data_IF_331729736870
#
_entry.id   IF_331729736870
#
_cell.length_a   1.000
_cell.length_b   1.000
_cell.length_c   1.000
_cell.angle_alpha   90.00
_cell.angle_beta   90.00
_cell.angle_gamma   90.00
#
_symmetry.space_group_name_H-M   'P 1'
#
loop_
_entity.id
_entity.type
_entity.pdbx_description
1 polymer ?
#
# COMPACT_ATOMS: atom_id res chain seq x y z
N UNK A 1 5.85 12.32 25.60
CA UNK A 1 5.21 12.97 24.47
C UNK A 1 3.93 13.28 24.39
N UNK A 2 3.68 14.69 23.95
CA UNK A 2 2.63 15.25 23.59
C UNK A 2 2.31 14.92 21.93
N UNK A 3 0.69 15.30 21.68
CA UNK A 3 0.68 15.55 20.16
C UNK A 3 0.99 16.22 19.80
N UNK A 4 1.48 18.06 20.11
CA UNK A 4 2.31 19.07 19.56
C UNK A 4 3.83 18.18 19.36
N UNK A 5 4.17 18.02 20.43
CA UNK A 5 5.75 17.43 20.47
C UNK A 5 6.05 16.60 19.45
N UNK A 6 4.99 15.08 19.14
CA UNK A 6 5.17 14.14 18.03
C UNK A 6 5.17 14.35 16.82
N UNK A 7 3.96 15.35 16.69
CA UNK A 7 4.10 16.17 15.03
C UNK A 7 5.53 17.02 14.72
N UNK A 8 5.80 17.87 15.97
CA UNK A 8 7.24 18.57 15.73
C UNK A 8 8.11 17.59 15.84
N UNK A 9 8.34 16.59 16.14
CA UNK A 9 9.32 15.61 16.05
C UNK A 9 9.26 15.06 14.70
N UNK A 10 7.94 14.32 14.19
CA UNK A 10 8.09 13.83 12.74
C UNK A 10 8.19 14.90 11.86
N UNK A 11 7.82 16.24 11.55
CA UNK A 11 8.12 17.37 11.09
C UNK A 11 10.03 17.61 10.86
N UNK A 12 10.38 17.55 11.79
CA UNK A 12 12.09 17.58 12.44
C UNK A 12 12.05 16.61 11.62
N UNK A 13 12.12 15.35 11.32
CA UNK A 13 12.70 13.92 10.69
C UNK A 13 12.17 13.26 9.56
N UNK A 14 11.21 14.27 9.17
CA UNK A 14 10.60 14.33 7.66
C UNK A 14 10.04 12.74 7.96
N UNK A 15 9.63 12.15 8.96
CA UNK A 15 9.14 10.39 9.51
C UNK A 15 8.26 10.05 8.51
N UNK A 16 7.49 10.82 8.66
CA UNK A 16 5.98 10.22 7.34
C UNK A 16 6.63 9.91 6.01
N UNK A 17 6.85 11.08 5.42
CA UNK A 17 7.70 10.76 3.87
C UNK A 17 8.62 9.91 3.71
N UNK A 18 9.67 9.95 4.82
CA UNK A 18 10.03 8.61 4.79
C UNK A 18 9.82 7.25 4.69
N UNK A 19 8.60 6.89 5.63
CA UNK A 19 8.12 6.09 5.85
C UNK A 19 7.13 5.71 4.43
N UNK A 20 6.60 6.38 3.43
CA UNK A 20 5.58 6.24 2.10
C UNK A 20 7.60 6.16 1.30
N UNK A 21 8.40 6.43 1.32
CA UNK A 21 9.35 6.60 0.49
C UNK A 21 9.79 4.81 0.68
N UNK A 22 10.28 4.25 2.21
CA UNK A 22 10.27 3.29 2.53
C UNK A 22 9.71 2.31 2.32
N UNK A 23 8.06 2.11 2.40
CA UNK A 23 7.11 1.27 1.47
C UNK A 23 7.45 0.80 0.27
N UNK A 24 7.85 2.09 -0.75
CA UNK A 24 8.19 1.94 -2.22
C UNK A 24 9.58 1.12 -2.50
N UNK A 25 10.33 1.07 -1.60
CA UNK A 25 11.82 0.40 -1.63
C UNK A 25 11.85 -0.84 -1.21
N UNK A 26 11.10 -1.07 -0.13
CA UNK A 26 10.83 -2.19 0.18
C UNK A 26 9.67 -3.49 -0.06
N UNK A 27 8.72 -2.89 -0.61
CA UNK A 27 7.98 -3.26 -1.90
C UNK A 27 8.56 -3.93 -3.21
N UNK A 28 9.71 -2.74 -3.62
CA UNK A 28 10.11 -3.40 -4.81
C UNK A 28 10.75 -4.39 -4.61
N UNK A 29 11.86 -3.94 -3.64
CA UNK A 29 12.96 -5.01 -3.23
C UNK A 29 11.84 -6.33 -3.02
N UNK A 30 11.00 -6.63 -2.30
CA UNK A 30 10.48 -7.98 -1.91
C UNK A 30 10.03 -8.91 -3.10
N UNK A 31 9.36 -7.29 -3.80
CA UNK A 31 9.35 -7.89 -5.88
C UNK A 31 9.72 -8.88 -6.47
N UNK A 32 11.34 -8.58 -6.23
CA UNK A 32 12.32 -8.53 -7.31
C UNK A 32 13.27 -10.00 -6.44
N UNK A 33 13.25 -9.82 -5.09
CA UNK A 33 14.26 -10.87 -4.54
C UNK A 33 13.50 -12.20 -4.07
N UNK A 34 12.01 -11.71 -3.73
CA UNK A 34 11.39 -12.94 -3.01
C UNK A 34 9.90 -13.20 -3.78
N UNK A 35 10.35 -13.40 -5.36
CA UNK A 35 8.95 -13.64 -5.81
C UNK A 35 7.93 -14.17 -5.88
N UNK A 36 8.61 -15.55 -5.28
CA UNK A 36 7.47 -16.74 -4.99
C UNK A 36 6.40 -16.61 -3.82
N UNK A 37 6.95 -15.70 -3.00
CA UNK A 37 5.93 -15.13 -1.88
C UNK A 37 5.50 -14.37 -2.43
N UNK A 38 5.90 -13.01 -2.64
CA UNK A 38 5.02 -12.00 -3.83
C UNK A 38 3.95 -12.74 -4.54
N UNK A 39 4.00 -13.70 -5.42
CA UNK A 39 2.86 -14.06 -6.08
C UNK A 39 2.24 -15.29 -5.11
N UNK A 40 2.71 -15.64 -4.34
CA UNK A 40 1.73 -16.26 -3.53
C UNK A 40 0.90 -15.07 -2.80
N UNK A 41 1.32 -14.12 -2.60
CA UNK A 41 0.32 -13.19 -1.25
C UNK A 41 -0.30 -12.58 -2.41
N UNK A 42 -0.02 -12.01 -3.54
CA UNK A 42 -1.17 -11.57 -5.01
C UNK A 42 -1.72 -11.98 -5.74
N UNK A 43 -1.33 -13.73 -5.61
CA UNK A 43 -1.92 -14.46 -6.49
C UNK A 43 -1.07 -14.47 -8.38
N UNK A 44 -0.01 -13.98 -8.34
CA UNK A 44 0.74 -13.54 -8.95
C UNK A 44 0.45 -11.99 -9.30
N UNK A 45 1.23 -11.54 -10.44
CA UNK A 45 1.67 -9.53 -10.26
C UNK A 45 0.36 -8.59 -10.08
N UNK A 46 1.13 -7.30 -9.63
CA UNK A 46 -0.44 -6.80 -9.17
C UNK A 46 0.68 -5.46 -10.47
N UNK A 47 -0.02 -4.58 -10.70
CA UNK A 47 -0.05 -3.46 -11.42
C UNK A 47 0.86 -1.86 -10.28
N UNK A 48 1.64 -1.72 -10.28
CA UNK A 48 2.36 -0.94 -9.24
C UNK A 48 1.11 0.69 -9.86
N UNK A 49 0.99 0.91 -10.59
CA UNK A 49 -0.04 2.09 -11.41
C UNK A 49 -1.63 1.93 -10.43
N UNK A 50 -2.38 1.15 -10.16
CA UNK A 50 -2.81 0.97 -9.05
C UNK A 50 -2.72 0.71 -7.59
N UNK A 51 -1.26 0.59 -7.17
CA UNK A 51 -1.14 0.47 -5.59
C UNK A 51 -0.90 2.28 -5.49
N UNK A 52 -1.10 2.57 -4.22
CA UNK A 52 -1.65 3.71 -3.46
C UNK A 52 -1.55 4.06 -1.79
N UNK A 53 -0.59 4.97 -1.25
CA UNK A 53 -0.32 4.64 -0.08
C UNK A 53 -1.04 5.94 0.81
N UNK A 54 -1.40 6.18 1.92
CA UNK A 54 -2.14 6.98 2.31
C UNK A 54 -1.41 6.87 3.91
N UNK A 55 -0.95 7.65 4.97
CA UNK A 55 -0.70 7.94 5.62
C UNK A 55 -1.73 7.77 6.99
N UNK A 56 -1.39 6.91 7.89
CA UNK A 56 -2.39 5.96 9.03
C UNK A 56 -2.07 6.44 10.25
N UNK A 57 -0.85 6.58 10.83
CA UNK A 57 -0.57 6.58 11.85
C UNK A 57 0.43 7.36 12.37
N UNK A 58 1.09 8.17 12.94
CA UNK A 58 1.87 8.65 14.10
C UNK A 58 2.02 8.20 15.66
N UNK A 59 2.94 7.10 16.38
CA UNK A 59 2.65 6.90 17.84
C UNK A 59 3.96 6.38 18.44
N UNK A 60 3.83 6.91 20.13
CA UNK A 60 5.42 6.84 20.54
C UNK A 60 4.85 4.84 21.35
N UNK A 61 5.71 4.66 21.13
CA UNK A 61 5.41 3.34 21.92
C UNK A 61 6.67 2.96 22.72
N UNK A 62 6.86 2.76 24.30
CA UNK A 62 7.42 1.79 24.97
C UNK A 62 7.29 0.68 25.16
N UNK A 63 7.63 -0.28 25.34
CA UNK A 63 8.10 -1.84 26.38
C UNK A 63 8.73 -1.79 27.26
N UNK A 64 9.01 -2.22 28.57
CA UNK A 64 9.27 -2.70 29.91
C UNK A 64 10.73 -3.34 29.47
N UNK A 65 10.62 -4.20 28.31
CA UNK A 65 11.89 -5.15 27.76
C UNK A 65 12.68 -4.41 27.08
N UNK A 66 12.80 -2.86 26.40
CA UNK A 66 13.25 -2.31 25.34
C UNK A 66 13.89 -1.38 26.09
N UNK A 67 15.29 -0.52 25.98
CA UNK A 67 16.00 0.32 26.58
C UNK A 67 15.13 1.59 26.63
N UNK A 68 14.47 1.90 25.24
CA UNK A 68 14.09 3.21 24.98
C UNK A 68 13.44 3.27 24.38
N UNK A 69 12.43 3.77 24.23
CA UNK A 69 10.86 4.43 23.70
C UNK A 69 11.55 4.50 22.24
N UNK A 70 10.33 4.07 21.07
CA UNK A 70 10.16 4.54 20.11
C UNK A 70 9.08 5.21 19.37
N UNK A 71 9.29 5.60 17.84
CA UNK A 71 8.26 6.28 17.25
C UNK A 71 8.05 5.31 15.58
N UNK A 72 6.64 5.12 15.53
CA UNK A 72 6.34 4.11 14.91
C UNK A 72 5.64 5.17 13.84
N UNK A 73 6.15 5.23 12.32
CA UNK A 73 5.11 5.68 11.55
C UNK A 73 4.36 4.71 10.43
N UNK A 74 3.00 5.07 10.28
CA UNK A 74 2.49 3.87 9.36
C UNK A 74 1.95 4.52 7.77
N UNK A 75 1.89 3.30 7.54
CA UNK A 75 1.01 3.95 5.85
C UNK A 75 0.02 2.49 5.47
N UNK A 76 -1.51 2.74 5.08
CA UNK A 76 -1.92 2.00 4.41
C UNK A 76 -1.62 1.78 3.25
N UNK A 77 -1.53 1.25 2.85
CA UNK A 77 -1.28 0.38 1.25
C UNK A 77 -2.79 -0.28 0.82
N UNK A 78 -3.42 0.25 -0.57
CA UNK A 78 -4.88 0.78 -1.23
C UNK A 78 -4.15 0.00 -2.84
N UNK A 79 -4.74 -1.05 -2.97
CA UNK A 79 -4.74 -1.52 -4.37
C UNK A 79 -5.99 -1.17 -5.10
N UNK A 80 -6.34 -0.78 -5.56
CA UNK A 80 -8.05 0.17 -6.64
C UNK A 80 -8.70 1.04 -5.63
N UNK A 81 -8.31 1.17 -4.58
CA UNK A 81 -8.81 2.02 -3.28
C UNK A 81 -9.51 0.76 -2.51
N UNK A 82 -9.12 -0.43 -3.02
CA UNK A 82 -9.42 -1.53 -1.73
C UNK A 82 -7.92 -1.25 -0.59
N UNK A 83 -8.11 -1.18 0.94
CA UNK A 83 -7.15 -1.57 1.27
C UNK A 83 -6.66 -3.00 1.31
N UNK A 84 -5.19 -3.33 1.39
CA UNK A 84 -4.68 -4.48 0.84
C UNK A 84 -3.31 -5.05 1.88
N UNK A 85 -3.26 -3.61 3.11
CA UNK A 85 -2.45 -4.08 4.30
C UNK A 85 -1.65 -2.44 4.27
N UNK A 86 -0.58 -2.67 5.47
CA UNK A 86 -0.07 -1.60 5.60
C UNK A 86 1.29 -2.04 6.25
N UNK A 87 2.40 -0.71 5.92
CA UNK A 87 3.90 -0.74 6.12
C UNK A 87 3.47 -0.11 7.59
N UNK A 88 4.94 -0.30 8.22
CA UNK A 88 5.33 0.69 9.57
C UNK A 88 6.49 0.69 9.50
N UNK A 89 7.19 1.76 10.11
CA UNK A 89 8.87 2.39 10.06
C UNK A 89 8.83 2.46 11.41
N UNK A 90 10.08 1.74 12.49
CA UNK A 90 10.31 2.15 13.65
C UNK A 90 11.27 3.34 13.85
N UNK A 91 11.32 4.04 14.23
CA UNK A 91 12.31 4.90 14.46
C UNK A 91 12.62 5.06 15.90
N UNK A 92 14.21 5.49 16.03
CA UNK A 92 14.55 6.01 17.51
C UNK A 92 14.20 7.51 17.77
N UNK A 93 14.15 7.59 18.84
CA UNK A 93 13.85 9.13 18.82
C UNK A 93 14.91 10.63 18.43
N UNK A 94 16.17 9.70 18.09
CA UNK A 94 16.85 10.61 17.05
C UNK A 94 16.45 10.82 16.13
N UNK A 95 15.54 10.06 15.76
CA UNK A 95 15.12 9.54 14.04
C UNK A 95 15.70 9.48 13.14
N UNK A 96 16.70 7.97 13.84
CA UNK A 96 17.11 7.20 12.95
C UNK A 96 16.03 5.82 12.33
N UNK A 97 16.05 5.11 11.42
CA UNK A 97 15.11 3.94 11.30
C UNK A 97 15.89 2.84 12.24
N UNK A 98 15.62 2.07 13.18
CA UNK A 98 15.49 0.89 13.82
C UNK A 98 14.53 -0.55 12.84
N UNK A 99 13.72 -0.34 12.70
CA UNK A 99 12.61 -1.42 11.78
C UNK A 99 12.08 -0.88 10.75
N UNK A 100 11.74 -1.93 10.33
CA UNK A 100 10.40 -1.89 9.25
C UNK A 100 9.60 -2.77 9.17
N UNK A 101 8.45 -2.87 8.92
CA UNK A 101 7.88 -3.88 8.65
C UNK A 101 6.93 -3.88 7.36
N UNK A 102 6.65 -4.60 6.42
CA UNK A 102 5.76 -4.99 5.63
C UNK A 102 4.46 -5.67 5.33
N UNK A 103 3.40 -5.63 6.06
CA UNK A 103 1.97 -6.39 6.06
C UNK A 103 1.18 -6.67 5.13
N UNK A 104 0.91 -7.83 4.43
CA UNK A 104 -0.47 -8.68 3.96
C UNK A 104 -0.91 -9.21 4.62
N UNK A 105 -0.71 -9.61 5.76
CA UNK A 105 -1.79 -10.90 6.78
C UNK A 105 -3.00 -10.87 6.84
N UNK A 106 -3.73 -9.97 6.07
CA UNK A 106 -5.11 -9.58 5.91
C UNK A 106 -5.75 -11.04 5.30
N UNK A 107 -6.69 -11.85 6.16
CA UNK A 107 -6.65 -12.96 5.80
C UNK A 107 -7.93 -12.69 4.63
N UNK A 108 -8.69 -11.51 4.48
CA UNK A 108 -9.69 -10.93 3.24
C UNK A 108 -8.45 -11.13 2.20
N UNK A 109 -7.39 -10.51 2.06
CA UNK A 109 -6.68 -10.09 0.90
C UNK A 109 -6.72 -10.83 -0.24
N UNK A 110 -6.23 -12.63 -0.14
CA UNK A 110 -6.66 -13.40 -1.31
C UNK A 110 -7.85 -12.91 -1.80
N UNK A 111 -9.27 -12.64 -1.44
CA UNK A 111 -10.51 -12.70 -1.81
C UNK A 111 -10.67 -11.20 -2.59
N UNK A 112 -9.72 -10.51 -1.90
CA UNK A 112 -10.16 -9.08 -2.44
C UNK A 112 -9.36 -8.70 -3.80
N UNK A 113 -8.16 -9.71 -3.99
CA UNK A 113 -7.42 -9.23 -5.29
C UNK A 113 -7.63 -10.54 -5.73
N UNK A 114 -8.63 -11.43 -5.72
CA UNK A 114 -9.12 -12.30 -6.71
C UNK A 114 -10.01 -11.72 -7.28
N UNK A 115 -11.40 -10.98 -6.47
CA UNK A 115 -12.44 -10.19 -7.39
C UNK A 115 -11.78 -8.89 -7.80
N UNK A 116 -10.93 -8.39 -7.34
CA UNK A 116 -10.06 -7.13 -8.15
C UNK A 116 -9.70 -7.74 -9.80
N UNK A 117 -8.87 -8.51 -10.10
CA UNK A 117 -8.13 -9.22 -11.16
C UNK A 117 -9.60 -9.61 -11.73
N UNK A 118 -10.52 -9.87 -11.45
CA UNK A 118 -11.45 -10.69 -12.15
C UNK A 118 -12.08 -9.57 -12.53
N UNK A 119 -12.44 -8.54 -12.12
CA UNK A 119 -13.26 -7.42 -12.54
C UNK A 119 -12.17 -6.38 -13.61
N UNK A 120 -11.12 -6.62 -13.65
CA UNK A 120 -10.00 -5.79 -14.21
C UNK A 120 -10.04 -6.43 -15.78
N UNK A 121 -10.18 -7.82 -15.61
CA UNK A 121 -10.36 -9.06 -16.76
C UNK A 121 -11.63 -8.98 -17.96
N UNK A 122 -12.69 -8.51 -16.84
CA UNK A 122 -14.08 -7.82 -17.66
C UNK A 122 -13.85 -7.06 -18.10
N UNK A 123 -13.02 -5.57 -17.48
CA UNK A 123 -12.89 -4.39 -17.91
C UNK A 123 -12.00 -4.26 -19.04
N UNK A 124 -11.15 -4.86 -19.30
CA UNK A 124 -9.94 -5.51 -20.36
C UNK A 124 -11.04 -6.00 -21.44
N UNK A 125 -11.71 -7.12 -21.52
CA UNK A 125 -12.45 -7.19 -22.31
C UNK A 125 -13.45 -6.25 -23.18
N UNK A 126 -14.35 -5.92 -21.80
CA UNK A 126 -15.24 -4.94 -22.08
C UNK A 126 -14.69 -3.58 -23.20
N UNK A 127 -13.56 -3.20 -23.06
CA UNK A 127 -12.84 -2.21 -23.76
C UNK A 127 -12.04 -2.31 -25.17
N UNK A 128 -11.78 -3.86 -25.39
CA UNK A 128 -11.65 -4.42 -26.56
C UNK A 128 -12.75 -4.78 -27.47
N UNK A 129 -13.84 -4.71 -26.90
CA UNK A 129 -15.02 -5.00 -27.73
C UNK A 129 -15.81 -3.48 -27.48
N UNK A 130 -15.25 -2.25 -27.59
CA UNK A 130 -15.31 -0.73 -27.38
C UNK A 130 -16.60 -0.12 -26.54
N UNK A 131 -16.85 -0.92 -25.57
CA UNK A 131 -18.05 -0.47 -24.51
C UNK A 131 -17.44 0.58 -24.16
N UNK A 132 -17.67 1.48 -23.34
CA UNK A 132 -17.51 3.00 -22.97
C UNK A 132 -17.32 2.80 -21.54
N UNK A 133 -16.48 3.33 -20.98
CA UNK A 133 -16.09 3.53 -19.98
C UNK A 133 -16.50 3.74 -19.03
N UNK A 134 -17.67 4.58 -19.00
CA UNK A 134 -18.85 4.67 -17.64
C UNK A 134 -19.15 3.58 -17.71
N UNK A 135 -19.99 2.74 -18.36
CA UNK A 135 -20.78 1.33 -18.25
C UNK A 135 -19.74 0.13 -18.14
N UNK A 136 -18.81 0.50 -18.03
CA UNK A 136 -17.68 -0.86 -17.65
C UNK A 136 -17.37 -0.22 -16.21
N UNK A 137 -17.09 0.74 -15.90
CA UNK A 137 -17.20 1.25 -13.81
C UNK A 137 -18.37 0.55 -13.11
N UNK A 138 -19.73 0.97 -13.73
CA UNK A 138 -20.29 0.47 -13.58
C UNK A 138 -20.82 -1.46 -13.39
N UNK A 139 -20.12 -1.96 -13.77
CA UNK A 139 -20.42 -3.16 -13.99
C UNK A 139 -19.58 -3.49 -13.46
N UNK A 140 -18.33 -3.38 -13.42
CA UNK A 140 -16.75 -3.75 -12.42
C UNK A 140 -16.84 -3.61 -11.33
N UNK A 141 -17.50 -2.10 -11.04
CA UNK A 141 -16.99 -1.28 -9.97
C UNK A 141 -15.59 -0.73 -9.49
N UNK A 142 -15.16 -1.02 -11.04
CA UNK A 142 -13.58 0.09 -10.82
C UNK A 142 -13.86 1.60 -11.19
N UNK A 143 -13.61 2.23 -10.11
CA UNK A 143 -13.62 3.62 -10.40
C UNK A 143 -12.83 4.18 -12.05
N UNK A 144 -13.89 5.14 -12.82
CA UNK A 144 -13.37 5.07 -14.03
C UNK A 144 -12.34 6.23 -14.36
N UNK A 145 -11.32 6.58 -13.32
CA UNK A 145 -9.80 6.86 -13.55
C UNK A 145 -8.91 5.59 -14.10
N UNK A 146 -9.39 4.56 -12.99
CA UNK A 146 -8.93 3.21 -13.71
C UNK A 146 -8.81 2.77 -14.62
N UNK A 147 -10.38 2.53 -15.09
CA UNK A 147 -10.54 2.00 -16.16
C UNK A 147 -9.98 2.88 -17.21
N UNK A 148 -9.93 4.46 -17.17
CA UNK A 148 -8.65 4.95 -18.11
C UNK A 148 -7.79 4.57 -18.35
N UNK A 149 -7.10 4.56 -17.28
CA UNK A 149 -5.38 4.01 -17.24
C UNK A 149 -5.57 2.72 -18.00
N UNK A 150 -6.20 1.76 -17.20
CA UNK A 150 -6.26 0.26 -18.05
C UNK A 150 -6.15 0.37 -20.00
N UNK A 151 -7.43 1.48 -19.97
CA UNK A 151 -7.28 1.52 -21.64
C UNK A 151 -5.81 1.85 -22.35
N UNK A 152 -5.34 3.23 -21.93
CA UNK A 152 -4.38 3.68 -22.09
C UNK A 152 -3.11 3.08 -22.35
N UNK A 153 -2.82 1.85 -21.35
CA UNK A 153 -1.80 1.15 -20.81
C UNK A 153 -1.90 -0.19 -21.51
N UNK A 154 -3.12 -0.82 -21.80
CA UNK A 154 -3.01 -2.41 -22.01
C UNK A 154 -4.29 -2.74 -22.89
N UNK A 155 -4.80 -1.55 -23.70
CA UNK A 155 -5.40 -1.82 -25.23
C UNK A 155 -5.48 -1.24 -26.12
#
# INVERSE_FOLDING_TARGET
MNKKALLAWESQHNAIKRTVDGFWECFRKWREEEKDDYHNTFQGKLYEEYLSVQERSIYLKYSFNVAEAVIFCSVDIFYLEEDIGSYDIEFNLDGEITDDCLDFSDTLLKGTISKIKYNLKIARNALKEGIDIGTISKITGIDVKYVQILKEKYC
#
